data_IF_593385540620
#
_entry.id   IF_593385540620
#
_cell.length_a   1.000
_cell.length_b   1.000
_cell.length_c   1.000
_cell.angle_alpha   90.00
_cell.angle_beta   90.00
_cell.angle_gamma   90.00
#
_symmetry.space_group_name_H-M   'P 1'
#
loop_
_entity.id
_entity.type
_entity.pdbx_description
1 polymer ?
#
# COMPACT_ATOMS: atom_id res chain seq x y z
N UNK A 1 -4.04 10.00 -13.45
CA UNK A 1 -2.97 10.59 -12.27
C UNK A 1 -1.97 10.57 -12.75
N UNK A 2 -1.34 11.94 -12.31
CA UNK A 2 -0.11 12.33 -12.30
C UNK A 2 1.21 12.05 -11.26
N UNK A 3 2.33 12.31 -11.06
CA UNK A 3 3.36 11.80 -10.74
C UNK A 3 3.43 13.02 -9.11
N UNK A 4 2.81 14.09 -9.38
CA UNK A 4 2.65 15.34 -8.84
C UNK A 4 1.41 15.16 -7.63
N UNK A 5 0.50 14.14 -8.29
CA UNK A 5 -0.62 13.51 -7.05
C UNK A 5 -0.27 12.15 -6.42
N UNK A 6 0.96 11.71 -6.23
CA UNK A 6 1.64 10.95 -5.76
C UNK A 6 2.48 11.00 -4.04
N UNK A 7 2.52 10.57 -3.28
CA UNK A 7 2.68 11.08 -1.74
C UNK A 7 4.44 10.63 -2.25
N UNK A 8 5.33 11.73 -1.84
CA UNK A 8 6.53 11.18 -1.80
C UNK A 8 7.06 10.31 -2.77
N UNK A 9 8.18 9.45 -2.97
CA UNK A 9 8.72 8.77 -4.22
C UNK A 9 9.59 9.56 -4.82
N UNK A 10 10.15 11.10 -4.30
CA UNK A 10 10.74 11.81 -5.54
C UNK A 10 11.73 11.30 -6.49
N UNK A 11 12.81 10.23 -5.54
CA UNK A 11 13.74 9.54 -6.55
C UNK A 11 13.07 8.75 -7.55
N UNK A 12 12.47 7.98 -7.42
CA UNK A 12 11.78 6.68 -8.13
C UNK A 12 11.23 7.72 -9.26
N UNK A 13 10.38 8.65 -9.13
CA UNK A 13 10.04 9.42 -9.78
C UNK A 13 10.75 9.83 -11.48
N UNK A 14 12.12 10.64 -10.33
CA UNK A 14 12.84 11.07 -11.65
C UNK A 14 13.93 10.26 -11.83
N UNK A 15 14.22 8.83 -11.95
CA UNK A 15 14.15 7.44 -12.00
C UNK A 15 13.78 7.19 -13.44
N UNK A 16 12.70 6.98 -13.48
CA UNK A 16 11.54 6.49 -14.25
C UNK A 16 11.40 7.44 -15.82
N UNK A 17 11.36 8.88 -14.88
CA UNK A 17 11.28 10.10 -16.17
C UNK A 17 12.77 10.25 -17.20
N UNK A 18 13.65 10.17 -16.09
CA UNK A 18 14.73 9.58 -16.81
C UNK A 18 14.84 8.35 -17.66
N UNK A 19 14.75 6.90 -17.16
CA UNK A 19 14.23 6.18 -18.63
C UNK A 19 13.60 6.50 -19.78
N UNK A 20 12.81 7.00 -19.63
CA UNK A 20 12.18 7.32 -21.06
C UNK A 20 12.88 8.51 -21.54
N UNK A 21 13.41 9.37 -21.11
CA UNK A 21 13.86 10.48 -21.73
C UNK A 21 15.65 10.01 -22.55
N UNK A 22 16.11 9.53 -21.73
CA UNK A 22 17.39 8.73 -22.48
C UNK A 22 17.16 7.40 -23.34
N UNK A 23 15.84 6.91 -23.64
CA UNK A 23 15.78 6.11 -24.43
C UNK A 23 16.18 4.11 -23.48
N UNK A 24 15.89 4.40 -22.52
CA UNK A 24 16.46 3.49 -21.95
C UNK A 24 15.58 2.25 -21.42
N UNK A 25 14.58 3.24 -21.95
CA UNK A 25 12.98 1.89 -21.24
C UNK A 25 13.29 0.80 -21.67
N UNK A 26 12.92 -0.50 -20.71
CA UNK A 26 13.05 -1.96 -21.01
C UNK A 26 11.77 -2.11 -20.72
N UNK A 27 11.43 -3.27 -21.76
CA UNK A 27 10.03 -3.46 -22.29
C UNK A 27 9.41 -4.43 -21.17
N UNK A 28 10.40 -4.98 -20.04
CA UNK A 28 9.38 -5.03 -19.04
C UNK A 28 10.36 -4.81 -17.49
N UNK A 29 9.33 -4.39 -16.96
CA UNK A 29 10.00 -3.39 -15.08
C UNK A 29 9.06 -4.29 -14.75
N UNK A 30 9.44 -4.19 -12.95
CA UNK A 30 9.11 -4.86 -11.88
C UNK A 30 8.76 -3.78 -10.73
N UNK A 31 7.73 -3.22 -10.82
CA UNK A 31 7.74 -2.26 -9.25
C UNK A 31 7.43 -2.85 -8.24
N UNK A 32 8.93 -3.21 -7.51
CA UNK A 32 8.61 -4.19 -5.94
C UNK A 32 8.49 -2.69 -5.04
N UNK A 33 7.47 -2.75 -4.33
CA UNK A 33 6.91 -2.02 -2.89
C UNK A 33 6.21 -2.70 -2.36
N UNK A 34 6.44 -2.79 -1.04
CA UNK A 34 5.20 -2.96 -0.01
C UNK A 34 3.83 -2.46 0.15
N UNK A 35 2.95 -3.06 0.66
CA UNK A 35 2.16 -2.22 1.24
C UNK A 35 1.91 -0.81 1.13
N UNK A 36 1.05 0.09 0.88
CA UNK A 36 0.89 1.46 0.93
C UNK A 36 2.04 2.36 0.74
N UNK A 37 3.41 1.59 0.00
CA UNK A 37 4.01 2.49 -0.65
C UNK A 37 4.13 3.17 -2.01
N UNK A 38 2.85 2.90 -2.40
CA UNK A 38 2.53 3.57 -3.25
C UNK A 38 2.62 3.08 -5.33
N UNK A 39 3.23 1.74 -5.24
CA UNK A 39 3.85 1.08 -6.33
C UNK A 39 2.78 1.38 -7.51
N UNK A 40 1.59 0.39 -7.16
CA UNK A 40 0.28 0.89 -8.15
C UNK A 40 0.14 1.94 -8.55
N UNK A 41 0.33 3.39 -7.83
CA UNK A 41 -0.07 4.59 -8.58
C UNK A 41 0.89 4.85 -9.56
N UNK A 42 2.40 4.98 -8.44
CA UNK A 42 3.44 5.16 -9.44
C UNK A 42 3.55 4.45 -11.30
N UNK A 43 3.06 3.34 -11.31
CA UNK A 43 2.73 2.40 -12.08
C UNK A 43 1.44 3.02 -13.32
N UNK A 44 0.47 3.37 -12.83
CA UNK A 44 -0.59 3.98 -13.23
C UNK A 44 0.13 5.42 -14.05
N UNK A 45 0.41 6.29 -13.12
CA UNK A 45 1.19 7.85 -13.49
C UNK A 45 2.55 7.58 -14.21
N UNK A 46 3.33 6.32 -14.44
CA UNK A 46 3.88 6.65 -15.17
C UNK A 46 3.54 6.02 -16.79
N UNK A 47 2.42 4.66 -16.44
CA UNK A 47 1.93 4.81 -17.95
C UNK A 47 1.29 5.64 -18.50
N UNK A 48 0.35 6.80 -18.07
CA UNK A 48 0.36 8.33 -18.09
C UNK A 48 1.28 8.83 -19.12
N UNK A 49 2.48 8.82 -18.29
CA UNK A 49 3.55 9.96 -18.79
C UNK A 49 3.74 8.94 -20.34
N UNK A 50 4.09 8.22 -19.88
CA UNK A 50 4.68 7.10 -21.74
C UNK A 50 3.63 7.48 -22.09
N UNK A 51 2.09 7.70 -22.31
CA UNK A 51 0.99 7.73 -23.34
C UNK A 51 0.95 9.33 -23.58
N UNK A 52 1.29 9.99 -22.86
CA UNK A 52 0.97 11.63 -22.76
C UNK A 52 1.79 12.31 -23.91
N UNK A 53 1.02 12.67 -24.76
CA UNK A 53 1.58 13.70 -26.04
C UNK A 53 0.91 15.15 -25.15
N UNK A 54 2.22 16.43 -25.11
CA UNK A 54 1.31 17.65 -24.74
C UNK A 54 0.76 18.06 -26.50
N UNK A 55 -0.03 18.92 -26.30
CA UNK A 55 -0.22 19.57 -27.47
C UNK A 55 0.65 20.64 -27.35
N UNK A 56 1.66 21.28 -28.32
CA UNK A 56 2.37 22.37 -28.57
C UNK A 56 1.22 23.75 -28.22
N UNK A 57 1.34 24.31 -27.37
CA UNK A 57 0.87 25.76 -27.11
C UNK A 57 1.09 26.51 -28.24
N UNK A 58 -0.35 26.37 -28.69
CA UNK A 58 -1.01 27.37 -29.70
C UNK A 58 0.20 28.79 -29.61
N UNK A 59 0.86 29.03 -30.12
CA UNK A 59 1.83 29.96 -31.01
C UNK A 59 0.70 30.94 -31.19
N UNK A 60 0.30 31.97 -30.59
CA UNK A 60 -0.41 33.02 -30.63
C UNK A 60 -0.15 33.37 -31.91
N UNK A 61 -1.03 33.01 -33.14
CA UNK A 61 -0.75 33.52 -34.44
C UNK A 61 -0.13 35.68 -34.52
N UNK A 62 -0.75 35.92 -33.62
CA UNK A 62 -0.96 37.01 -34.04
C UNK A 62 0.18 37.47 -33.38
N UNK A 63 0.90 37.16 -32.42
CA UNK A 63 2.65 37.54 -31.89
C UNK A 63 3.96 37.27 -33.05
N UNK A 64 3.45 36.84 -33.92
CA UNK A 64 4.71 36.31 -35.09
C UNK A 64 4.76 37.23 -35.87
N UNK A 65 3.53 38.48 -35.92
CA UNK A 65 3.94 39.63 -37.10
C UNK A 65 4.99 40.33 -37.07
N UNK A 66 5.76 39.98 -35.81
CA UNK A 66 7.19 41.38 -35.62
C UNK A 66 8.32 40.77 -35.44
N UNK A 67 8.91 39.48 -36.18
CA UNK A 67 10.20 39.35 -35.86
C UNK A 67 10.52 38.70 -36.95
N UNK A 68 11.16 39.39 -38.04
CA UNK A 68 12.18 39.12 -39.19
C UNK A 68 13.28 38.55 -38.43
N UNK A 69 13.60 37.11 -38.43
CA UNK A 69 14.82 36.53 -38.26
C UNK A 69 15.04 34.96 -38.73
N UNK A 70 15.26 34.38 -39.49
CA UNK A 70 15.24 33.16 -39.83
C UNK A 70 16.53 32.35 -38.72
N UNK A 71 15.92 31.75 -37.19
CA UNK A 71 16.60 30.82 -37.13
C UNK A 71 15.94 29.75 -37.10
N UNK A 72 15.82 28.32 -37.20
CA UNK A 72 15.26 26.61 -37.24
C UNK A 72 15.67 26.98 -35.81
N UNK A 73 14.53 27.07 -34.92
CA UNK A 73 14.38 26.80 -33.90
C UNK A 73 14.26 25.54 -33.91
N UNK A 74 15.02 24.27 -33.68
CA UNK A 74 15.21 22.92 -33.10
C UNK A 74 14.18 22.98 -31.85
N UNK A 75 12.89 22.61 -31.80
CA UNK A 75 12.23 22.47 -30.60
C UNK A 75 12.72 21.80 -29.75
N UNK A 76 13.37 22.51 -28.71
CA UNK A 76 14.11 21.59 -27.67
C UNK A 76 12.62 21.13 -26.90
N UNK A 77 12.58 19.95 -27.28
CA UNK A 77 11.22 19.08 -26.52
C UNK A 77 12.24 19.28 -24.85
N UNK A 78 11.56 20.55 -24.01
CA UNK A 78 11.53 20.41 -23.31
C UNK A 78 11.75 19.15 -21.95
N UNK A 79 12.45 19.48 -21.23
CA UNK A 79 12.70 17.77 -20.29
C UNK A 79 11.75 17.81 -18.91
N UNK A 80 10.16 17.38 -19.59
CA UNK A 80 8.56 16.94 -19.11
C UNK A 80 9.47 16.20 -17.57
N UNK A 81 9.05 16.50 -16.57
CA UNK A 81 9.40 15.59 -15.58
C UNK A 81 8.15 15.46 -15.02
N UNK A 82 6.72 14.87 -16.23
CA UNK A 82 5.44 14.96 -15.52
C UNK A 82 4.67 15.04 -16.47
N UNK A 83 3.38 14.02 -16.56
CA UNK A 83 2.65 14.19 -18.02
C UNK A 83 1.42 15.47 -17.95
N UNK A 84 1.26 15.98 -18.79
CA UNK A 84 0.36 17.13 -18.74
C UNK A 84 -0.75 17.03 -17.87
N UNK A 85 -1.65 16.10 -18.21
CA UNK A 85 -2.92 15.49 -16.99
C UNK A 85 -4.40 16.75 -18.43
N UNK A 86 -4.10 16.94 -19.06
CA UNK A 86 -5.02 17.42 -19.88
C UNK A 86 -5.48 16.98 -21.41
N UNK A 87 -4.22 16.59 -21.79
CA UNK A 87 -4.16 16.01 -22.90
C UNK A 87 -5.30 14.68 -23.56
N UNK A 88 -6.05 14.49 -24.76
CA UNK A 88 -6.97 13.03 -24.41
C UNK A 88 -6.65 12.02 -23.87
N UNK A 89 -5.14 11.71 -24.34
CA UNK A 89 -4.75 10.34 -23.69
C UNK A 89 -4.55 10.43 -22.16
N UNK A 90 -3.84 11.67 -21.19
CA UNK A 90 -4.18 12.06 -19.98
C UNK A 90 -5.47 11.71 -19.69
N UNK A 91 -6.27 12.03 -20.07
CA UNK A 91 -7.91 12.46 -19.24
C UNK A 91 -8.27 10.42 -19.79
N UNK A 92 -8.21 9.95 -21.05
CA UNK A 92 -8.29 8.67 -20.96
C UNK A 92 -8.06 7.68 -20.04
N UNK A 93 -5.86 7.68 -19.56
CA UNK A 93 -5.18 7.19 -18.67
C UNK A 93 -5.85 7.43 -17.18
N UNK A 94 -6.27 8.87 -17.07
CA UNK A 94 -6.82 9.35 -15.41
C UNK A 94 -8.01 8.25 -15.57
N UNK A 95 -8.69 8.13 -15.98
CA UNK A 95 -9.86 7.31 -15.81
C UNK A 95 -9.98 5.26 -16.35
N UNK A 96 -8.48 5.76 -16.35
CA UNK A 96 -8.58 4.27 -16.86
C UNK A 96 -9.30 3.55 -17.86
N UNK A 97 -9.68 4.13 -18.99
CA UNK A 97 -10.55 3.84 -20.30
C UNK A 97 -8.79 3.95 -21.60
N UNK A 98 -7.71 4.08 -21.49
CA UNK A 98 -7.47 4.44 -22.77
C UNK A 98 -6.89 3.15 -23.57
N UNK A 99 -7.14 3.18 -24.86
CA UNK A 99 -6.97 1.60 -25.15
C UNK A 99 -6.18 0.88 -25.24
N UNK A 100 -4.48 1.75 -25.32
CA UNK A 100 -3.60 0.73 -25.19
C UNK A 100 -2.68 0.94 -24.13
N UNK A 101 -3.32 1.13 -22.95
CA UNK A 101 -3.41 0.74 -21.93
C UNK A 101 -4.59 -0.46 -20.80
N UNK A 102 -3.48 -1.80 -20.58
CA UNK A 102 -4.21 -2.99 -20.39
C UNK A 102 -4.32 -3.15 -18.79
N UNK A 103 -5.38 -3.92 -18.24
CA UNK A 103 -5.38 -3.95 -16.75
C UNK A 103 -4.96 -5.29 -16.42
N UNK A 104 -4.48 -6.14 -15.78
CA UNK A 104 -4.12 -7.34 -15.03
C UNK A 104 -4.40 -7.41 -13.63
N UNK A 105 -4.78 -7.98 -12.65
CA UNK A 105 -5.21 -7.94 -11.41
C UNK A 105 -5.88 -9.30 -11.45
N UNK A 106 -5.60 -9.72 -10.04
CA UNK A 106 -6.44 -11.09 -9.06
C UNK A 106 -7.75 -11.18 -9.42
N UNK A 107 -8.27 -12.03 -9.42
CA UNK A 107 -10.05 -11.94 -9.81
C UNK A 107 -10.66 -13.48 -9.00
N UNK A 108 -12.18 -13.70 -9.36
CA UNK A 108 -12.38 -14.62 -8.34
C UNK A 108 -13.51 -14.77 -9.40
N UNK A 109 -13.69 -16.54 -9.26
CA UNK A 109 -15.23 -17.04 -10.25
C UNK A 109 -16.44 -16.53 -9.35
N UNK A 110 -17.58 -15.73 -10.22
CA UNK A 110 -18.26 -15.20 -9.61
C UNK A 110 -19.63 -16.51 -10.03
N UNK A 111 -19.59 -17.44 -10.80
CA UNK A 111 -20.32 -18.35 -11.35
C UNK A 111 -19.44 -19.69 -11.22
N UNK A 112 -19.97 -21.12 -10.73
CA UNK A 112 -19.27 -22.42 -11.25
C UNK A 112 -19.17 -22.71 -13.11
N UNK A 113 -18.08 -22.79 -12.96
CA UNK A 113 -17.33 -22.91 -14.49
C UNK A 113 -17.40 -21.73 -15.49
N UNK A 114 -17.64 -20.80 -15.17
CA UNK A 114 -16.66 -19.43 -15.58
C UNK A 114 -15.85 -19.36 -15.64
N UNK A 115 -15.03 -18.55 -16.62
CA UNK A 115 -13.30 -18.59 -17.04
C UNK A 115 -13.01 -16.78 -16.52
N UNK A 116 -13.04 -16.51 -15.04
CA UNK A 116 -12.72 -14.84 -15.11
C UNK A 116 -11.72 -14.54 -15.65
N UNK A 117 -11.83 -13.35 -15.87
CA UNK A 117 -10.67 -12.20 -16.54
C UNK A 117 -10.93 -10.88 -15.62
N UNK A 118 -10.12 -10.42 -16.04
CA UNK A 118 -9.76 -8.70 -15.08
C UNK A 118 -10.86 -8.27 -16.05
N UNK A 119 -10.94 -7.89 -17.50
CA UNK A 119 -11.87 -7.43 -18.38
C UNK A 119 -13.18 -7.53 -17.49
N UNK A 120 -13.66 -8.45 -16.91
CA UNK A 120 -15.11 -8.68 -16.73
C UNK A 120 -15.36 -7.96 -15.39
N UNK A 121 -14.08 -7.29 -14.30
CA UNK A 121 -14.08 -6.76 -13.35
C UNK A 121 -13.76 -5.33 -13.58
N UNK A 122 -13.87 -4.43 -14.94
CA UNK A 122 -12.82 -3.13 -15.48
C UNK A 122 -14.12 -2.46 -15.22
N UNK A 123 -15.34 -2.26 -14.41
CA UNK A 123 -15.88 -1.02 -14.31
C UNK A 123 -16.06 -0.98 -12.42
N UNK A 124 -15.57 -2.37 -11.76
CA UNK A 124 -15.04 -2.21 -9.90
C UNK A 124 -13.90 -2.16 -9.77
N UNK A 125 -13.12 -2.05 -10.82
CA UNK A 125 -11.53 -2.13 -10.73
C UNK A 125 -11.22 -0.31 -11.09
N UNK A 126 -12.14 0.44 -11.59
CA UNK A 126 -12.31 1.83 -12.28
C UNK A 126 -12.86 2.34 -10.81
N UNK A 127 -13.85 2.01 -10.03
CA UNK A 127 -14.03 2.93 -8.83
C UNK A 127 -13.30 1.86 -7.69
N UNK A 128 -12.59 0.76 -7.51
CA UNK A 128 -11.96 0.41 -6.88
C UNK A 128 -10.43 1.85 -6.45
N UNK A 129 -10.22 1.33 -7.61
CA UNK A 129 -8.81 2.76 -7.63
C UNK A 129 -9.20 4.49 -7.75
N UNK A 130 -10.48 4.33 -7.69
CA UNK A 130 -10.86 5.75 -7.30
C UNK A 130 -11.11 6.30 -6.20
N UNK A 131 -11.57 5.20 -5.18
CA UNK A 131 -12.17 5.23 -4.15
C UNK A 131 -11.17 5.20 -2.52
N UNK A 132 -10.19 4.14 -3.43
CA UNK A 132 -9.39 3.29 -2.60
C UNK A 132 -7.78 3.20 -3.25
N UNK A 133 -7.15 4.62 -3.58
CA UNK A 133 -5.95 4.45 -4.55
C UNK A 133 -4.78 3.53 -4.06
N UNK A 134 -4.39 3.89 -2.50
CA UNK A 134 -3.51 2.73 -1.75
C UNK A 134 -4.37 1.65 -1.13
N UNK A 135 -5.03 1.01 -1.87
CA UNK A 135 -6.22 -0.34 -1.22
C UNK A 135 -5.43 -1.30 -2.03
N UNK A 136 -5.16 -2.25 -0.81
CA UNK A 136 -4.67 -3.56 -1.51
C UNK A 136 -5.30 -4.54 -1.74
N UNK A 137 -4.59 -6.27 -2.04
CA UNK A 137 -5.34 -6.69 -2.36
C UNK A 137 -6.78 -7.40 -1.92
N UNK A 138 -6.68 -7.70 -0.15
CA UNK A 138 -7.62 -7.86 0.30
C UNK A 138 -8.86 -6.80 0.33
N UNK A 139 -8.22 -5.42 0.14
CA UNK A 139 -9.48 -4.02 0.21
C UNK A 139 -10.18 -4.70 -1.03
N UNK A 140 -9.48 -5.19 -2.46
CA UNK A 140 -9.73 -5.22 -3.74
C UNK A 140 -10.83 -6.54 -3.58
N UNK A 141 -10.19 -7.33 -3.59
CA UNK A 141 -10.95 -9.07 -2.85
C UNK A 141 -12.59 -8.71 -2.22
N UNK A 142 -12.21 -7.86 -1.08
CA UNK A 142 -13.62 -7.67 -0.26
C UNK A 142 -14.40 -6.70 -1.37
N UNK A 143 -13.62 -6.25 -1.82
CA UNK A 143 -14.77 -4.87 -2.62
C UNK A 143 -15.31 -5.30 -4.12
N UNK A 144 -15.15 -6.61 -4.78
CA UNK A 144 -15.27 -7.41 -5.55
C UNK A 144 -16.64 -8.57 -4.85
N UNK A 145 -16.41 -8.63 -3.71
CA UNK A 145 -17.58 -9.81 -2.51
C UNK A 145 -16.74 -10.72 -2.71
N UNK A 146 -15.79 -10.89 -2.81
CA UNK A 146 -14.70 -12.27 -2.35
C UNK A 146 -13.99 -12.56 -0.68
N UNK A 147 -14.74 -12.10 -0.07
CA UNK A 147 -14.48 -12.44 1.35
C UNK A 147 -13.95 -13.46 2.18
N UNK A 148 -14.08 -14.60 1.63
CA UNK A 148 -13.60 -15.77 1.67
C UNK A 148 -13.57 -16.74 0.41
N UNK A 149 -13.14 -15.76 -0.85
CA UNK A 149 -12.42 -16.92 -1.42
C UNK A 149 -10.69 -15.86 -2.37
N UNK A 150 -10.42 -17.10 -2.40
CA UNK A 150 -8.69 -16.56 -3.20
C UNK A 150 -8.88 -16.43 -4.65
N UNK A 151 -8.40 -14.75 -4.64
CA UNK A 151 -8.28 -14.39 -5.75
C UNK A 151 -7.22 -14.97 -6.98
N UNK A 152 -6.98 -14.87 -7.79
CA UNK A 152 -6.14 -15.82 -8.82
C UNK A 152 -6.11 -14.85 -10.35
N UNK A 153 -5.04 -15.08 -10.91
CA UNK A 153 -4.62 -14.65 -12.48
C UNK A 153 -4.46 -15.32 -12.70
N UNK A 154 -5.58 -16.27 -13.66
CA UNK A 154 -6.07 -17.50 -14.09
C UNK A 154 -5.40 -17.79 -15.58
N UNK A 155 -5.34 -18.93 -16.49
CA UNK A 155 -4.40 -18.95 -17.44
C UNK A 155 -5.87 -18.37 -18.84
N UNK A 156 -6.96 -18.17 -18.27
CA UNK A 156 -7.70 -17.54 -19.18
C UNK A 156 -7.12 -16.49 -19.60
N UNK A 157 -6.72 -15.45 -18.13
CA UNK A 157 -6.00 -13.91 -18.29
C UNK A 157 -5.03 -14.18 -19.22
N UNK A 158 -4.33 -15.13 -18.54
CA UNK A 158 -2.64 -15.46 -19.27
C UNK A 158 -2.95 -15.21 -20.94
N UNK A 159 -4.02 -15.75 -21.15
CA UNK A 159 -4.79 -15.52 -22.93
C UNK A 159 -5.68 -14.63 -23.43
N UNK A 160 -6.04 -13.62 -22.61
CA UNK A 160 -6.40 -12.25 -23.46
C UNK A 160 -5.30 -11.63 -23.07
N UNK A 161 -4.29 -11.41 -22.18
CA UNK A 161 -3.39 -10.96 -22.36
C UNK A 161 -2.47 -10.98 -23.34
N UNK A 162 -2.02 -12.13 -23.67
CA UNK A 162 -1.37 -12.38 -25.26
C UNK A 162 -2.18 -11.80 -26.46
N UNK A 163 -3.43 -12.19 -25.99
CA UNK A 163 -4.51 -11.67 -27.67
C UNK A 163 -4.22 -10.32 -27.46
N UNK A 164 -4.59 -9.56 -26.42
CA UNK A 164 -4.66 -8.17 -26.87
C UNK A 164 -3.13 -7.14 -26.70
N UNK A 165 -1.93 -7.90 -26.80
CA UNK A 165 -0.66 -7.04 -26.58
C UNK A 165 -0.18 -7.59 -28.29
N UNK A 166 -0.92 -8.64 -29.07
CA UNK A 166 -0.31 -9.51 -30.02
C UNK A 166 -1.20 -8.09 -31.35
N UNK A 167 -2.20 -7.29 -30.69
CA UNK A 167 -2.94 -6.09 -31.45
C UNK A 167 -2.22 -5.08 -31.63
N UNK A 168 -2.07 -4.41 -32.81
CA UNK A 168 -1.33 -2.81 -33.18
C UNK A 168 -2.25 -2.12 -32.27
N UNK A 169 -0.88 -0.86 -31.73
CA UNK A 169 -1.84 0.09 -30.76
C UNK A 169 -2.53 0.77 -31.71
N UNK A 170 -3.39 1.23 -30.66
CA UNK A 170 -4.73 2.30 -31.49
C UNK A 170 -4.20 3.67 -31.29
N UNK A 171 -3.64 4.37 -30.18
CA UNK A 171 -3.59 5.63 -30.31
C UNK A 171 -2.39 5.97 -30.11
N UNK A 172 -1.71 5.60 -29.71
CA UNK A 172 -0.07 5.64 -29.05
C UNK A 172 1.05 4.47 -29.67
N UNK A 173 2.27 5.23 -28.98
CA UNK A 173 3.17 4.50 -29.73
C UNK A 173 3.36 2.64 -29.02
N UNK A 174 3.41 3.18 -28.15
CA UNK A 174 3.77 2.40 -26.87
C UNK A 174 2.33 1.57 -26.10
N UNK A 175 1.88 -0.06 -26.59
CA UNK A 175 1.41 -0.72 -25.68
C UNK A 175 1.85 -0.99 -24.29
N UNK A 176 0.99 -0.48 -23.00
CA UNK A 176 1.35 -1.08 -21.60
C UNK A 176 0.39 -1.91 -21.53
N UNK A 177 0.79 -2.75 -20.47
CA UNK A 177 0.44 -3.96 -19.41
C UNK A 177 0.40 -3.56 -18.19
N UNK A 178 -0.36 -3.11 -17.69
CA UNK A 178 -0.16 -3.01 -15.61
C UNK A 178 -0.79 -4.43 -15.28
N UNK A 179 -0.20 -5.22 -14.78
CA UNK A 179 0.12 -6.36 -14.09
C UNK A 179 -0.44 -5.85 -12.73
N UNK A 180 -0.93 -6.00 -11.62
CA UNK A 180 -0.80 -5.59 -10.05
C UNK A 180 -0.71 -7.22 -9.64
N UNK A 181 0.05 -7.49 -8.66
CA UNK A 181 -0.06 -8.45 -7.97
C UNK A 181 0.33 -9.74 -8.39
N UNK A 182 1.29 -9.88 -9.35
CA UNK A 182 1.86 -11.11 -9.74
C UNK A 182 2.20 -12.13 -9.15
N UNK A 183 2.24 -12.57 -8.09
CA UNK A 183 2.59 -13.34 -7.12
C UNK A 183 0.96 -14.23 -6.79
N UNK A 184 -0.45 -13.36 -8.11
CA UNK A 184 -1.36 -14.40 -8.34
C UNK A 184 -1.52 -15.54 -9.43
N UNK A 185 -0.12 -15.04 -10.35
CA UNK A 185 -0.29 -16.00 -11.22
C UNK A 185 0.22 -17.49 -10.96
N UNK A 186 1.10 -17.60 -10.44
CA UNK A 186 1.18 -18.87 -9.78
C UNK A 186 1.87 -19.66 -11.02
N UNK A 187 1.95 -20.86 -11.02
CA UNK A 187 2.64 -21.42 -12.13
C UNK A 187 1.97 -21.06 -13.27
N UNK A 188 0.77 -20.48 -14.06
CA UNK A 188 0.21 -20.32 -14.82
C UNK A 188 1.04 -19.11 -15.77
N UNK A 189 1.78 -17.95 -14.77
CA UNK A 189 2.87 -17.17 -15.58
C UNK A 189 3.88 -17.62 -16.28
N UNK A 190 4.21 -19.31 -16.80
CA UNK A 190 4.54 -19.36 -17.54
C UNK A 190 4.34 -19.46 -18.80
N UNK A 191 3.16 -19.40 -19.40
CA UNK A 191 2.20 -18.79 -20.55
C UNK A 191 2.90 -17.33 -20.49
N UNK A 192 3.11 -16.44 -19.79
CA UNK A 192 3.85 -15.29 -20.54
C UNK A 192 5.19 -15.02 -21.10
N UNK A 193 5.57 -15.81 -20.27
CA UNK A 193 7.41 -16.35 -20.89
C UNK A 193 7.93 -16.04 -22.11
N UNK A 194 7.02 -16.43 -23.03
CA UNK A 194 7.51 -15.82 -24.65
C UNK A 194 6.99 -14.60 -24.95
N UNK A 195 6.45 -13.89 -24.21
CA UNK A 195 6.27 -13.01 -24.28
C UNK A 195 6.94 -11.61 -24.37
N UNK A 196 7.20 -12.27 -22.83
CA UNK A 196 7.70 -11.09 -21.90
C UNK A 196 9.55 -11.18 -22.66
N UNK A 197 9.85 -12.74 -22.80
CA UNK A 197 11.00 -12.55 -23.52
C UNK A 197 11.19 -11.87 -25.05
N UNK A 198 10.09 -11.93 -25.89
CA UNK A 198 10.05 -11.71 -27.21
C UNK A 198 8.57 -10.62 -27.48
N UNK A 199 8.40 -9.47 -27.00
CA UNK A 199 7.44 -8.64 -26.59
C UNK A 199 7.29 -8.05 -28.44
N UNK A 200 5.62 -7.90 -28.95
CA UNK A 200 5.69 -7.28 -30.02
C UNK A 200 6.24 -6.00 -30.23
N UNK A 201 6.23 -5.26 -31.19
CA UNK A 201 7.14 -3.77 -30.98
C UNK A 201 6.20 -2.95 -29.99
N UNK A 202 6.65 -2.06 -29.60
CA UNK A 202 6.62 -0.61 -28.58
C UNK A 202 5.57 -1.81 -27.90
N UNK A 203 6.00 -2.59 -26.68
CA UNK A 203 4.94 -3.17 -25.76
C UNK A 203 5.70 -3.13 -24.24
N UNK A 204 5.16 -2.26 -23.19
CA UNK A 204 5.98 -2.31 -22.18
C UNK A 204 4.81 -3.15 -21.10
N UNK A 205 5.96 -3.85 -19.95
CA UNK A 205 5.08 -4.39 -18.92
C UNK A 205 5.42 -3.79 -18.08
N UNK A 206 4.30 -3.64 -16.84
CA UNK A 206 4.92 -3.10 -15.79
C UNK A 206 4.07 -3.66 -14.57
N UNK A 207 4.76 -5.17 -14.41
CA UNK A 207 4.65 -5.66 -13.08
C UNK A 207 4.76 -5.15 -11.82
N UNK A 208 3.74 -4.94 -10.77
CA UNK A 208 3.61 -4.33 -9.63
C UNK A 208 3.33 -5.34 -7.98
N UNK A 209 4.36 -5.50 -7.53
CA UNK A 209 4.17 -6.56 -6.67
C UNK A 209 5.02 -5.83 -5.45
N UNK A 210 4.50 -6.61 -4.38
CA UNK A 210 4.30 -6.39 -2.77
C UNK A 210 6.29 -7.60 -2.17
N UNK A 211 5.89 -8.63 -3.33
CA UNK A 211 6.55 -9.83 -2.81
C UNK A 211 7.13 -10.52 -3.71
N UNK A 212 8.38 -10.70 -4.33
CA UNK A 212 9.19 -11.30 -5.31
C UNK A 212 9.55 -12.32 -4.83
N UNK A 213 9.68 -12.96 -3.73
CA UNK A 213 9.58 -14.57 -3.38
C UNK A 213 8.45 -15.51 -4.15
N UNK A 214 7.02 -14.63 -4.13
CA UNK A 214 6.07 -15.49 -4.41
C UNK A 214 6.05 -15.42 -6.50
N UNK A 215 6.69 -14.80 -6.65
CA UNK A 215 7.60 -14.41 -8.44
C UNK A 215 8.05 -15.62 -8.96
N UNK A 216 7.37 -16.13 -9.84
CA UNK A 216 8.24 -17.22 -10.85
C UNK A 216 9.80 -16.45 -10.87
N UNK A 217 11.09 -17.32 -10.77
CA UNK A 217 12.21 -16.52 -11.32
C UNK A 217 12.31 -16.28 -12.56
N UNK A 218 11.46 -16.97 -13.16
CA UNK A 218 11.72 -17.16 -14.92
C UNK A 218 11.35 -15.81 -15.28
N UNK A 219 10.72 -15.21 -14.62
CA UNK A 219 9.50 -13.69 -14.93
C UNK A 219 10.61 -12.78 -14.29
N UNK A 220 11.06 -12.71 -12.95
CA UNK A 220 11.96 -11.99 -12.18
C UNK A 220 13.09 -11.82 -12.91
N UNK A 221 13.95 -13.01 -13.45
CA UNK A 221 15.53 -12.87 -14.63
C UNK A 221 14.97 -11.83 -15.99
N UNK A 222 13.59 -11.69 -16.32
CA UNK A 222 13.33 -11.22 -17.18
C UNK A 222 12.39 -9.54 -17.65
N UNK A 223 12.66 -9.31 -16.05
CA UNK A 223 12.17 -8.00 -16.02
C UNK A 223 13.26 -7.26 -14.89
N UNK A 224 13.52 -5.89 -15.51
CA UNK A 224 14.17 -4.81 -14.74
C UNK A 224 13.58 -4.31 -13.39
N UNK A 225 14.11 -4.62 -12.26
CA UNK A 225 13.93 -4.30 -11.05
C UNK A 225 13.91 -2.35 -10.87
N UNK A 226 12.72 -2.25 -10.21
CA UNK A 226 12.38 -0.45 -9.91
C UNK A 226 12.04 -0.96 -8.07
N UNK A 227 12.72 -1.07 -7.34
CA UNK A 227 12.63 -0.55 -5.79
C UNK A 227 11.87 0.60 -5.47
N UNK A 228 10.88 0.47 -5.01
CA UNK A 228 9.92 1.50 -4.76
C UNK A 228 9.42 1.17 -2.85
N UNK A 229 10.97 2.22 -2.27
CA UNK A 229 10.64 1.75 -0.61
C UNK A 229 9.12 2.66 -0.07
N UNK A 230 9.22 2.51 0.56
CA UNK A 230 8.03 2.73 2.07
C UNK A 230 8.55 4.70 2.21
N UNK A 231 6.85 4.86 2.44
CA UNK A 231 7.18 6.34 2.63
C UNK A 231 8.04 6.92 4.31
N UNK A 232 8.61 8.02 3.99
CA UNK A 232 9.36 8.50 5.58
C UNK A 232 8.08 9.12 6.02
N UNK A 233 8.52 8.72 7.57
CA UNK A 233 7.03 9.85 8.38
C UNK A 233 7.11 10.90 7.75
N UNK A 234 8.08 11.68 7.65
CA UNK A 234 7.41 13.41 6.99
C UNK A 234 7.01 13.42 5.89
N UNK A 235 7.02 11.97 4.51
CA UNK A 235 6.02 12.43 3.78
C UNK A 235 4.84 11.84 4.02
N UNK A 236 4.24 10.90 4.95
CA UNK A 236 3.41 10.79 5.27
C UNK A 236 2.61 12.18 6.32
N UNK A 237 3.14 12.51 7.17
CA UNK A 237 2.88 14.13 7.41
C UNK A 237 2.56 14.80 7.14
N UNK A 238 3.07 15.07 5.86
CA UNK A 238 3.00 16.11 4.97
C UNK A 238 1.95 16.04 4.18
N UNK A 239 1.62 14.48 3.49
CA UNK A 239 0.59 13.83 3.09
C UNK A 239 -1.05 14.20 3.28
N UNK A 240 -0.96 14.21 4.38
CA UNK A 240 -2.03 13.92 5.67
C UNK A 240 -2.46 15.13 5.90
N UNK A 241 -1.51 16.18 6.48
CA UNK A 241 -1.76 17.87 6.36
C UNK A 241 -2.36 18.35 4.86
N UNK A 242 -1.75 18.08 3.25
CA UNK A 242 -2.20 18.74 2.32
C UNK A 242 -3.60 17.75 1.74
N UNK A 243 -3.75 16.64 2.00
CA UNK A 243 -4.58 16.07 1.51
C UNK A 243 -5.51 15.82 2.03
N UNK A 244 -5.71 15.63 3.23
CA UNK A 244 -6.61 15.28 4.54
C UNK A 244 -6.92 16.41 5.14
N UNK A 245 -6.32 17.64 5.64
CA UNK A 245 -6.16 18.82 6.23
C UNK A 245 -6.48 18.50 7.38
N UNK A 246 -5.78 17.27 8.09
CA UNK A 246 -5.04 16.96 9.55
C UNK A 246 -4.06 18.27 10.03
N UNK A 247 -4.18 18.75 11.51
CA UNK A 247 -3.53 19.11 12.65
C UNK A 247 -2.53 18.27 12.28
N UNK A 248 -1.06 19.16 11.97
CA UNK A 248 0.28 18.33 12.84
C UNK A 248 0.56 17.41 13.63
N UNK A 249 0.10 17.72 15.11
CA UNK A 249 0.45 16.55 15.64
C UNK A 249 -0.73 15.75 15.62
N UNK A 250 -1.43 15.36 15.03
CA UNK A 250 -2.35 14.25 14.77
C UNK A 250 -2.11 13.70 13.66
N UNK A 251 -1.32 14.52 12.55
CA UNK A 251 -0.75 13.85 11.49
C UNK A 251 0.63 12.95 11.43
N UNK A 252 1.33 13.81 12.63
CA UNK A 252 2.75 13.12 13.27
C UNK A 252 2.82 11.90 14.04
N UNK A 253 1.32 12.00 14.72
CA UNK A 253 1.25 10.60 15.71
C UNK A 253 0.89 9.49 14.78
N UNK A 254 -0.64 9.71 13.19
CA UNK A 254 -0.43 8.51 12.31
C UNK A 254 0.55 8.48 12.06
N UNK A 255 1.70 9.28 11.74
CA UNK A 255 2.43 9.12 10.91
C UNK A 255 3.70 8.03 11.52
N UNK A 256 3.90 8.16 13.03
CA UNK A 256 4.79 7.28 13.83
C UNK A 256 4.16 6.21 13.58
N UNK A 257 2.80 5.96 13.89
CA UNK A 257 1.61 4.26 14.07
C UNK A 257 2.08 3.72 12.29
N UNK A 258 2.04 4.12 11.50
CA UNK A 258 1.65 3.85 10.12
C UNK A 258 3.20 3.13 9.77
N UNK A 259 4.39 3.54 10.36
CA UNK A 259 5.66 2.95 9.86
C UNK A 259 5.56 2.84 8.31
N UNK A 260 5.30 4.40 7.40
CA UNK A 260 5.99 4.13 6.10
C UNK A 260 4.90 3.61 5.03
N UNK A 261 3.70 2.91 5.83
CA UNK A 261 2.36 2.57 4.73
C UNK A 261 1.54 3.48 4.92
N UNK A 262 1.28 4.32 3.87
CA UNK A 262 0.46 5.14 3.62
C UNK A 262 -0.84 4.57 3.61
N UNK A 263 -1.32 3.81 3.30
CA UNK A 263 -2.43 3.00 3.77
C UNK A 263 -3.49 2.88 4.73
N UNK A 264 -2.21 2.46 5.75
CA UNK A 264 -2.48 2.56 7.06
C UNK A 264 -2.88 3.54 7.69
N UNK A 265 -2.23 4.88 7.50
CA UNK A 265 -2.26 6.48 7.57
C UNK A 265 -3.22 6.30 7.57
N UNK A 266 -4.09 6.35 6.29
CA UNK A 266 -4.91 6.63 5.52
C UNK A 266 -6.40 6.06 6.26
N UNK A 267 -6.24 5.10 7.15
CA UNK A 267 -7.43 3.61 7.57
C UNK A 267 -7.40 4.29 9.29
N UNK A 268 -5.95 4.62 9.71
CA UNK A 268 -5.76 5.45 11.30
C UNK A 268 -6.77 6.77 11.50
N UNK A 269 -6.71 7.39 9.90
CA UNK A 269 -7.56 8.85 10.03
C UNK A 269 -9.04 8.63 9.80
N UNK A 270 -9.39 7.75 9.22
CA UNK A 270 -11.07 7.23 9.52
C UNK A 270 -11.52 6.56 10.06
N UNK A 271 -10.38 6.29 11.36
CA UNK A 271 -10.97 5.27 12.50
C UNK A 271 -10.21 6.21 13.62
N UNK A 272 -9.98 7.49 13.41
CA UNK A 272 -9.38 8.68 14.62
C UNK A 272 -10.15 8.75 15.65
N UNK A 273 -11.51 8.53 15.64
CA UNK A 273 -12.51 8.34 16.70
C UNK A 273 -13.04 7.50 17.27
N UNK A 274 -12.55 6.26 16.88
CA UNK A 274 -12.40 5.03 17.83
C UNK A 274 -11.36 5.22 19.31
N UNK A 275 -11.68 4.93 19.94
CA UNK A 275 -10.91 5.17 21.33
C UNK A 275 -10.42 4.01 21.66
N UNK A 276 -9.01 3.49 21.01
CA UNK A 276 -8.08 2.69 21.25
C UNK A 276 -7.52 2.41 22.34
N UNK A 277 -7.39 3.66 23.24
CA UNK A 277 -6.86 3.86 24.75
C UNK A 277 -7.86 2.89 25.40
N UNK A 278 -9.11 3.16 25.51
CA UNK A 278 -9.74 3.15 26.34
C UNK A 278 -9.82 1.60 26.27
N UNK A 279 -10.36 1.15 24.92
CA UNK A 279 -10.22 -0.53 24.64
C UNK A 279 -9.51 -1.28 25.07
N UNK A 280 -8.30 -0.95 24.85
CA UNK A 280 -6.60 -0.91 25.52
C UNK A 280 -6.54 -1.20 27.04
N UNK A 281 -7.26 -0.68 27.84
CA UNK A 281 -7.29 -0.60 29.33
C UNK A 281 -8.42 -1.36 29.32
N UNK A 282 -9.48 -1.16 28.99
CA UNK A 282 -10.35 -2.38 29.44
C UNK A 282 -10.09 -3.79 29.13
N UNK A 283 -9.53 -3.97 28.20
CA UNK A 283 -9.28 -5.24 27.55
C UNK A 283 -8.02 -5.84 29.04
N UNK A 284 -6.76 -5.02 29.29
CA UNK A 284 -5.91 -5.39 30.61
C UNK A 284 -5.93 -5.53 31.77
N UNK A 285 -7.37 -4.58 32.01
CA UNK A 285 -8.00 -4.45 33.21
C UNK A 285 -8.84 -5.87 32.69
N UNK A 286 -9.72 -6.57 32.19
CA UNK A 286 -9.96 -7.67 31.84
C UNK A 286 -8.79 -8.64 32.45
N UNK A 287 -7.69 -8.63 32.05
CA UNK A 287 -6.91 -10.16 32.47
C UNK A 287 -6.45 -9.64 33.69
N UNK A 288 -6.08 -8.34 33.81
CA UNK A 288 -5.33 -8.54 35.14
C UNK A 288 -5.86 -8.91 36.37
N UNK A 289 -7.44 -7.95 36.60
CA UNK A 289 -8.32 -7.75 37.52
C UNK A 289 -9.43 -8.15 37.59
N UNK A 290 -10.50 -7.74 36.62
CA UNK A 290 -11.65 -8.57 36.77
C UNK A 290 -12.08 -9.85 36.24
N UNK A 291 -10.96 -10.82 35.27
CA UNK A 291 -11.52 -11.83 35.32
C UNK A 291 -11.93 -12.20 34.37
N UNK A 292 -12.46 -13.52 34.08
CA UNK A 292 -12.78 -14.16 32.88
C UNK A 292 -14.29 -13.71 32.56
N UNK A 293 -15.35 -13.45 32.93
CA UNK A 293 -16.65 -13.10 32.53
C UNK A 293 -16.51 -11.72 31.50
N UNK A 294 -15.60 -10.52 32.69
CA UNK A 294 -14.90 -9.58 31.42
C UNK A 294 -14.85 -9.62 30.57
N UNK A 295 -13.50 -10.56 30.13
CA UNK A 295 -12.77 -11.08 28.91
C UNK A 295 -13.48 -11.62 28.32
N UNK A 296 -14.32 -12.45 28.82
CA UNK A 296 -15.70 -13.00 27.47
C UNK A 296 -16.03 -12.22 26.97
N UNK A 297 -16.80 -10.71 27.62
CA UNK A 297 -17.80 -10.21 27.50
C UNK A 297 -16.85 -8.59 26.06
N UNK A 298 -15.74 -8.45 26.70
CA UNK A 298 -14.80 -7.59 25.80
C UNK A 298 -14.23 -8.32 24.20
N UNK A 299 -14.38 -9.72 24.37
CA UNK A 299 -13.96 -10.44 23.00
C UNK A 299 -14.83 -10.65 22.26
N UNK A 300 -16.46 -10.92 22.78
CA UNK A 300 -17.39 -10.87 22.28
C UNK A 300 -17.60 -9.37 21.33
N UNK A 301 -17.93 -8.47 21.66
CA UNK A 301 -17.33 -7.21 21.41
C UNK A 301 -16.38 -7.06 20.21
N UNK A 302 -15.26 -6.94 20.60
CA UNK A 302 -13.95 -6.54 19.73
C UNK A 302 -13.83 -7.74 18.60
N UNK A 303 -14.69 -9.05 18.98
CA UNK A 303 -14.90 -10.28 17.42
C UNK A 303 -15.58 -9.88 16.68
N UNK A 304 -16.97 -8.65 17.19
CA UNK A 304 -17.48 -7.98 16.04
C UNK A 304 -17.14 -6.60 15.11
N UNK A 305 -16.21 -6.40 16.07
CA UNK A 305 -15.00 -5.68 14.79
C UNK A 305 -14.71 -6.10 13.62
N UNK A 306 -14.48 -5.25 12.62
CA UNK A 306 -14.00 -6.51 11.09
C UNK A 306 -12.09 -6.33 11.66
N UNK A 307 -12.29 -7.31 10.70
CA UNK A 307 -10.54 -7.97 10.79
C UNK A 307 -9.48 -6.54 10.65
N UNK A 308 -9.59 -5.50 9.93
CA UNK A 308 -9.00 -4.27 10.03
C UNK A 308 -8.93 -3.53 11.00
N UNK A 309 -9.81 -3.49 12.03
CA UNK A 309 -10.05 -2.46 13.16
C UNK A 309 -9.32 -3.47 14.24
N UNK A 310 -9.76 -5.37 14.22
CA UNK A 310 -8.73 -6.23 15.11
C UNK A 310 -7.52 -5.46 15.17
N UNK A 311 -6.79 -5.61 13.43
CA UNK A 311 -5.06 -5.27 13.29
C UNK A 311 -4.64 -4.16 13.50
N UNK A 312 -5.87 -3.27 13.32
CA UNK A 312 -5.54 -1.78 14.11
C UNK A 312 -5.15 -1.63 15.30
N UNK A 313 -6.38 -2.01 16.06
CA UNK A 313 -5.97 -2.26 17.62
C UNK A 313 -4.78 -3.03 18.07
N UNK A 314 -4.31 -4.25 17.77
CA UNK A 314 -3.34 -4.87 18.14
C UNK A 314 -1.61 -4.31 17.59
N UNK A 315 -1.93 -3.47 16.67
CA UNK A 315 -0.78 -2.59 16.24
C UNK A 315 -0.58 -0.95 17.45
N UNK A 316 -2.16 -0.68 17.45
CA UNK A 316 -1.75 0.52 18.58
C UNK A 316 -1.27 0.21 19.55
N UNK A 317 -1.65 -1.21 20.08
CA UNK A 317 -1.24 -1.68 21.31
C UNK A 317 0.67 -1.89 21.35
N UNK A 318 0.95 -2.66 19.73
CA UNK A 318 2.85 -2.59 19.67
C UNK A 318 3.03 -1.18 19.84
N UNK A 319 3.12 -0.47 19.17
CA UNK A 319 3.28 1.17 19.29
C UNK A 319 3.41 1.65 20.44
N UNK A 320 2.37 1.58 21.07
CA UNK A 320 2.71 2.35 22.70
C UNK A 320 3.51 0.96 23.69
N UNK A 321 3.94 0.17 23.25
CA UNK A 321 4.76 -1.30 23.70
C UNK A 321 6.37 -0.70 22.91
N UNK A 322 6.04 0.24 22.27
CA UNK A 322 7.89 0.29 21.51
C UNK A 322 7.69 1.61 22.12
N UNK A 323 6.93 2.43 22.43
CA UNK A 323 7.67 4.11 22.85
C UNK A 323 7.42 3.87 24.49
N UNK A 324 6.87 2.42 25.14
CA UNK A 324 7.52 2.67 26.78
C UNK A 324 9.19 1.97 26.47
N UNK A 325 9.54 0.97 25.43
CA UNK A 325 10.60 0.92 25.32
C UNK A 325 11.49 2.00 25.05
N UNK A 326 11.13 2.23 24.00
CA UNK A 326 12.06 3.62 24.09
C UNK A 326 12.29 4.84 25.14
N UNK A 327 11.09 5.01 26.04
CA UNK A 327 11.06 6.03 27.13
C UNK A 327 11.79 5.49 28.16
N UNK A 328 12.17 4.29 28.45
CA UNK A 328 13.00 3.34 29.37
C UNK A 328 14.30 3.42 28.93
N UNK A 329 14.67 3.10 27.70
CA UNK A 329 15.89 3.71 27.23
C UNK A 329 16.42 4.77 27.36
N UNK A 330 15.82 6.23 27.30
CA UNK A 330 16.01 7.67 27.24
C UNK A 330 15.82 7.66 28.55
N UNK A 331 15.19 7.20 29.62
CA UNK A 331 15.44 7.67 31.21
C UNK A 331 16.73 6.68 31.93
N UNK A 332 16.87 5.72 31.14
CA UNK A 332 18.25 4.92 31.73
C UNK A 332 19.78 6.09 31.17
N UNK A 333 19.58 6.13 30.49
CA UNK A 333 20.73 7.19 29.72
C UNK A 333 20.60 8.76 29.98
N UNK A 334 19.69 9.26 30.46
CA UNK A 334 19.87 10.66 30.87
C UNK A 334 19.52 10.85 32.36
N UNK A 335 20.81 11.47 33.09
CA UNK A 335 20.56 12.06 34.56
C UNK A 335 19.93 13.71 34.38
N UNK A 336 19.00 13.95 34.03
CA UNK A 336 18.06 14.91 34.79
C UNK A 336 17.41 15.94 33.59
N UNK A 337 17.15 16.10 32.77
CA UNK A 337 16.22 17.51 32.47
C UNK A 337 15.21 17.39 31.54
N UNK A 338 14.00 17.18 31.79
CA UNK A 338 12.62 17.24 31.60
C UNK A 338 12.54 18.39 31.09
N UNK A 339 12.19 18.36 29.51
CA UNK A 339 11.98 19.85 29.00
C UNK A 339 10.27 19.31 28.83
N UNK A 340 9.19 19.59 29.54
CA UNK A 340 7.97 19.65 29.12
C UNK A 340 7.21 20.67 28.06
N UNK A 341 7.28 20.31 26.96
CA UNK A 341 6.31 20.78 25.71
C UNK A 341 5.27 19.80 25.09
N UNK A 342 4.33 19.93 25.43
CA UNK A 342 2.70 19.91 24.76
C UNK A 342 2.23 18.88 25.67
N UNK A 343 0.81 19.45 26.08
CA UNK A 343 -0.51 18.47 26.87
C UNK A 343 -1.30 17.29 26.55
N UNK A 344 -0.66 16.87 25.28
CA UNK A 344 -1.14 16.02 24.65
C UNK A 344 -0.28 15.15 24.32
N UNK A 345 0.79 14.98 24.03
CA UNK A 345 1.81 13.98 24.01
C UNK A 345 1.96 13.54 25.46
N UNK A 346 1.44 14.30 26.48
CA UNK A 346 1.49 13.89 27.61
C UNK A 346 0.51 12.49 27.92
N UNK A 347 -0.46 12.45 27.59
CA UNK A 347 -1.80 11.36 27.85
C UNK A 347 -0.65 10.14 26.84
N UNK A 348 -0.37 10.04 25.72
CA UNK A 348 0.31 8.84 25.06
C UNK A 348 1.84 8.24 26.18
N UNK A 349 2.57 9.32 26.49
CA UNK A 349 3.66 9.14 27.57
C UNK A 349 3.11 8.46 28.92
N UNK A 350 1.67 9.00 29.28
CA UNK A 350 1.08 8.59 31.03
C UNK A 350 1.22 7.14 30.76
N UNK A 351 0.45 6.63 29.44
CA UNK A 351 0.18 5.37 28.97
C UNK A 351 1.75 4.26 29.24
N UNK A 352 2.11 4.91 28.12
CA UNK A 352 3.69 4.05 27.57
C UNK A 352 4.26 3.92 29.38
N UNK A 353 4.31 4.74 30.08
CA UNK A 353 4.84 4.57 31.59
C UNK A 353 4.29 4.26 32.42
N UNK A 354 2.54 3.70 32.19
CA UNK A 354 2.26 2.91 32.89
C UNK A 354 2.17 1.11 32.02
N UNK A 355 2.77 0.80 31.50
CA UNK A 355 3.20 0.14 30.93
C UNK A 355 4.17 -0.30 31.43
N UNK A 356 5.06 0.66 31.53
CA UNK A 356 6.53 0.57 31.79
C UNK A 356 6.23 -0.01 33.85
N UNK A 357 5.74 0.54 34.67
CA UNK A 357 5.46 -0.03 35.68
C UNK A 357 5.07 -1.64 35.73
N UNK A 358 4.08 -2.13 34.49
CA UNK A 358 3.16 -3.30 34.57
C UNK A 358 4.38 -4.41 34.08
N UNK A 359 4.97 -4.06 32.98
CA UNK A 359 5.82 -4.92 32.59
C UNK A 359 7.40 -4.73 32.62
N UNK A 360 7.72 -5.39 32.60
CA UNK A 360 9.58 -5.63 32.11
C UNK A 360 10.31 -5.72 31.09
N UNK A 361 11.30 -5.07 30.23
CA UNK A 361 11.64 -5.59 29.05
C UNK A 361 11.27 -6.68 28.29
N UNK A 362 11.80 -7.76 28.90
CA UNK A 362 11.56 -9.09 28.51
C UNK A 362 10.03 -9.87 28.49
N UNK A 363 9.44 -8.87 28.94
CA UNK A 363 7.68 -9.04 29.08
C UNK A 363 7.03 -8.47 28.01
N UNK A 364 7.30 -7.44 27.34
CA UNK A 364 7.52 -6.42 26.61
C UNK A 364 7.88 -6.95 25.30
N UNK A 365 8.66 -7.38 24.97
CA UNK A 365 9.59 -8.04 23.72
C UNK A 365 8.51 -9.74 23.49
N UNK A 366 8.35 -10.48 24.85
CA UNK A 366 6.97 -11.40 24.20
C UNK A 366 5.79 -10.92 24.17
N UNK A 367 5.04 -10.20 24.58
CA UNK A 367 3.99 -9.27 24.38
C UNK A 367 3.96 -9.11 22.51
N UNK A 368 4.76 -8.05 22.44
CA UNK A 368 4.81 -7.64 21.19
C UNK A 368 5.01 -8.98 20.18
N UNK A 369 5.63 -9.84 20.21
CA UNK A 369 5.83 -11.09 19.73
C UNK A 369 4.55 -11.92 19.10
N UNK A 370 3.63 -12.24 20.58
CA UNK A 370 2.11 -12.01 20.57
C UNK A 370 1.37 -11.64 19.77
N UNK A 371 1.07 -10.56 19.82
CA UNK A 371 0.50 -9.77 19.00
C UNK A 371 1.21 -9.70 17.65
N UNK A 372 2.04 -9.65 17.51
CA UNK A 372 2.53 -9.89 15.69
C UNK A 372 1.85 -11.16 15.36
N UNK A 373 2.15 -12.44 15.67
CA UNK A 373 1.38 -13.18 15.36
C UNK A 373 -0.27 -13.53 15.47
N UNK A 374 -0.65 -12.63 16.69
CA UNK A 374 -1.85 -12.66 16.51
C UNK A 374 -2.58 -12.06 15.33
N UNK A 375 -1.59 -10.61 14.46
CA UNK A 375 -2.03 -10.44 13.56
C UNK A 375 -1.88 -10.88 12.22
N UNK A 376 -0.79 -11.72 12.25
CA UNK A 376 -0.80 -13.01 11.31
C UNK A 376 -1.57 -13.59 10.86
N UNK A 377 -2.68 -14.23 11.88
CA UNK A 377 -3.20 -15.23 12.42
C UNK A 377 -5.08 -14.72 11.38
N UNK A 378 -4.84 -13.01 12.19
CA UNK A 378 -5.92 -12.37 11.47
C UNK A 378 -6.21 -12.53 10.66
N UNK A 379 -4.54 -11.67 9.53
CA UNK A 379 -4.82 -11.86 7.73
C UNK A 379 -5.16 -12.91 7.41
N UNK A 380 -5.06 -14.13 7.81
CA UNK A 380 -5.26 -16.04 7.43
C UNK A 380 -6.08 -16.06 7.91
N UNK A 381 -7.54 -15.58 8.25
CA UNK A 381 -9.01 -15.56 8.36
C UNK A 381 -9.06 -16.60 9.42
N UNK A 382 -8.30 -15.91 10.70
CA UNK A 382 -8.70 -17.29 11.96
C UNK A 382 -9.69 -16.39 12.58
N UNK A 383 -10.23 -17.24 13.73
CA UNK A 383 -11.31 -17.17 14.27
C UNK A 383 -11.27 -16.16 15.30
N UNK A 384 -11.77 -14.78 15.12
CA UNK A 384 -11.30 -13.71 16.08
C UNK A 384 -12.05 -14.28 17.73
N UNK A 385 -12.76 -14.66 18.09
CA UNK A 385 -12.82 -15.11 19.32
C UNK A 385 -12.01 -16.20 19.82
N UNK A 386 -11.34 -17.23 19.19
CA UNK A 386 -10.57 -17.90 19.36
C UNK A 386 -9.21 -17.59 19.95
N UNK A 387 -8.94 -16.52 18.92
CA UNK A 387 -7.39 -16.02 18.69
C UNK A 387 -7.22 -15.21 19.91
N UNK A 388 -8.30 -14.21 20.13
CA UNK A 388 -8.74 -12.89 21.43
C UNK A 388 -8.31 -13.95 22.78
N UNK A 389 -9.11 -15.06 22.72
CA UNK A 389 -9.49 -15.86 23.95
C UNK A 389 -8.01 -16.20 24.57
N UNK A 390 -7.41 -17.20 23.35
CA UNK A 390 -5.53 -17.31 23.56
C UNK A 390 -4.70 -16.19 24.15
N UNK A 391 -4.98 -15.26 23.02
CA UNK A 391 -3.81 -14.20 23.09
C UNK A 391 -4.42 -13.94 24.41
N UNK A 392 -5.28 -13.31 25.25
CA UNK A 392 -6.06 -12.90 26.87
C UNK A 392 -4.91 -13.63 27.57
N UNK A 393 -5.06 -14.88 27.57
CA UNK A 393 -4.82 -16.10 28.42
C UNK A 393 -2.93 -15.82 28.49
N UNK A 394 -2.24 -15.89 26.82
CA UNK A 394 -1.18 -15.86 26.83
C UNK A 394 -0.62 -14.48 27.81
N UNK A 395 -1.18 -13.33 27.29
CA UNK A 395 -1.27 -12.25 28.17
C UNK A 395 -0.72 -12.31 29.54
N UNK A 396 -2.16 -12.71 30.01
CA UNK A 396 -1.90 -12.85 31.46
C UNK A 396 -0.63 -13.62 32.15
N UNK A 397 -0.15 -14.66 31.14
CA UNK A 397 0.58 -15.76 31.53
C UNK A 397 2.17 -14.69 31.91
N UNK A 398 2.16 -13.90 30.63
CA UNK A 398 3.43 -13.09 30.59
C UNK A 398 3.80 -12.33 31.50
N UNK A 399 2.78 -11.02 31.75
CA UNK A 399 2.58 -10.43 32.64
C UNK A 399 2.91 -10.74 33.99
N UNK A 400 1.82 -12.03 34.56
CA UNK A 400 2.17 -12.58 35.70
C UNK A 400 3.54 -13.03 36.10
N UNK A 401 4.46 -13.59 34.98
CA UNK A 401 5.57 -13.99 35.52
C UNK A 401 5.10 -15.97 35.25
N UNK A 402 3.96 -16.18 34.85
CA UNK A 402 3.77 -17.89 34.99
C UNK A 402 4.18 -18.31 33.94
N UNK A 403 4.77 -19.66 33.89
CA UNK A 403 5.12 -20.65 33.14
C UNK A 403 3.68 -20.80 32.52
N UNK A 404 4.25 -20.55 30.54
CA UNK A 404 3.40 -21.33 29.59
C UNK A 404 3.18 -22.89 30.09
N UNK A 405 2.26 -23.74 30.26
CA UNK A 405 2.37 -24.88 29.99
C UNK A 405 2.31 -25.07 28.61
N UNK A 406 3.31 -25.46 27.98
CA UNK A 406 3.42 -25.33 26.54
C UNK A 406 2.56 -27.09 26.30
N UNK A 407 1.82 -26.99 25.65
CA UNK A 407 1.25 -28.39 25.08
C UNK A 407 2.12 -27.94 23.65
N UNK A 408 3.04 -28.73 23.29
CA UNK A 408 3.74 -29.54 22.39
C UNK A 408 2.86 -30.10 21.21
#
# INVERSE_FOLDING_TARGET
>A
MQFQSITGQKETKEQLVQMVQHNRLSHALLFLGKEGSGALQLALAFAQYIVCKPQPKEVDLFAAAHSTNEKQETVQQETRNDSCGVCPACKKANELIHPDIHFSYPVITKKPGEKPISTDFIKEWREFIATNPYGNVYDWLQFIGAENKQGNITVHECNDIIRKLNLKSFEREYKILIMWMPEFLGKEGNKLLKLIEEPPPNTLFILVAENEDLILPTILSRTQLVKIPMLTNTEIEVALELNAGVKIEKAQQIAAVAEGNYREALQLLQHADDDWEVMLREWLNAIIRTGPVAQVKWIDDTAKLGREKQKQFLKYFIHLLEEAVRLRVIDSSDNGQRTTDNEQQATSNDFALRLNKLCDLGQQEAIITELDKASYYIERNANAKMLFHALSIRLYHIINNKSLILVN
#
